data_IF_704589034737
#
_entry.id   IF_704589034737
#
_cell.length_a   1.000
_cell.length_b   1.000
_cell.length_c   1.000
_cell.angle_alpha   90.00
_cell.angle_beta   90.00
_cell.angle_gamma   90.00
#
_symmetry.space_group_name_H-M   'P 1'
#
loop_
_entity.id
_entity.type
_entity.pdbx_description
1 polymer ?
#
# COMPACT_ATOMS: atom_id res chain seq x y z
N UNK A 1 15.11 -13.93 16.70
CA UNK A 1 13.65 -13.58 17.17
C UNK A 1 13.71 -15.60 17.03
N UNK A 2 14.56 -16.24 16.23
CA UNK A 2 14.22 -17.40 15.61
C UNK A 2 15.22 -18.41 16.63
N UNK A 3 16.25 -17.48 17.46
CA UNK A 3 17.30 -18.50 18.31
C UNK A 3 16.48 -19.44 19.42
N UNK A 4 15.99 -18.96 20.11
CA UNK A 4 15.24 -19.79 21.10
C UNK A 4 14.34 -20.99 20.36
N UNK A 5 14.08 -20.91 19.12
CA UNK A 5 13.32 -22.32 18.48
C UNK A 5 14.79 -23.29 17.86
N UNK A 6 15.34 -22.21 17.03
CA UNK A 6 16.65 -22.84 16.71
C UNK A 6 17.77 -22.83 16.67
N UNK A 7 18.09 -22.68 17.79
CA UNK A 7 19.81 -22.21 18.06
C UNK A 7 20.68 -23.03 17.05
N UNK A 8 21.27 -24.04 16.90
CA UNK A 8 21.96 -24.04 16.05
C UNK A 8 21.92 -23.43 14.38
N UNK A 9 20.41 -23.35 13.97
CA UNK A 9 20.72 -22.68 12.59
C UNK A 9 20.78 -20.98 12.66
N UNK A 10 20.01 -20.40 13.93
CA UNK A 10 20.63 -19.22 13.84
C UNK A 10 22.22 -18.71 14.58
N UNK A 11 22.50 -19.62 14.81
CA UNK A 11 24.04 -19.70 15.22
C UNK A 11 24.96 -19.68 13.77
N UNK A 12 24.65 -20.35 13.14
CA UNK A 12 25.36 -20.74 11.63
C UNK A 12 24.98 -19.46 11.02
N UNK A 13 24.03 -19.15 11.18
CA UNK A 13 23.15 -17.73 10.03
C UNK A 13 24.45 -16.61 10.46
N UNK A 14 24.86 -16.43 12.11
CA UNK A 14 25.04 -15.53 12.38
C UNK A 14 26.65 -15.25 12.03
N UNK A 15 27.50 -16.39 11.85
CA UNK A 15 28.51 -16.29 11.86
C UNK A 15 28.61 -16.30 10.04
N UNK A 16 27.75 -16.52 9.30
CA UNK A 16 27.73 -16.64 8.02
C UNK A 16 27.82 -14.76 7.66
N UNK A 17 27.04 -14.60 8.68
CA UNK A 17 26.96 -12.59 8.58
C UNK A 17 28.19 -11.88 8.94
N UNK A 18 28.98 -12.60 9.00
CA UNK A 18 30.46 -12.48 9.58
C UNK A 18 30.92 -12.07 11.42
N UNK A 19 29.68 -12.19 12.45
CA UNK A 19 29.42 -11.84 13.26
C UNK A 19 30.14 -12.63 14.13
N UNK A 20 31.38 -12.53 14.88
CA UNK A 20 32.07 -13.75 15.74
C UNK A 20 31.76 -14.09 17.23
N UNK A 21 30.74 -13.17 17.73
CA UNK A 21 30.10 -13.32 18.59
C UNK A 21 28.71 -14.70 18.79
N UNK A 22 28.49 -15.93 19.73
CA UNK A 22 27.22 -15.92 19.85
C UNK A 22 26.28 -15.25 20.07
N UNK A 23 24.89 -15.42 19.80
CA UNK A 23 24.07 -15.03 19.54
C UNK A 23 23.25 -15.22 21.13
N UNK A 24 23.55 -15.86 21.60
CA UNK A 24 23.52 -16.32 23.53
C UNK A 24 24.16 -15.07 24.24
N UNK A 25 24.91 -14.31 23.28
CA UNK A 25 25.72 -13.47 24.33
C UNK A 25 25.54 -12.26 24.39
N UNK A 26 24.27 -11.99 23.18
CA UNK A 26 23.39 -10.76 23.29
C UNK A 26 22.80 -10.97 24.49
N UNK A 27 22.79 -9.68 25.36
CA UNK A 27 22.22 -9.99 26.69
C UNK A 27 20.34 -9.44 26.06
N UNK A 28 20.63 -8.85 25.08
CA UNK A 28 18.61 -8.00 24.37
C UNK A 28 18.21 -8.77 23.77
N UNK A 29 16.82 -8.59 23.52
CA UNK A 29 15.80 -8.94 22.83
C UNK A 29 16.22 -7.65 21.44
N UNK A 30 16.02 -7.63 19.98
CA UNK A 30 16.11 -6.78 19.43
C UNK A 30 14.95 -5.82 20.06
N UNK A 31 15.10 -4.38 20.06
CA UNK A 31 14.48 -3.19 20.35
C UNK A 31 13.24 -2.86 18.92
N UNK A 32 12.29 -2.85 18.84
CA UNK A 32 11.26 -1.81 18.03
C UNK A 32 11.30 -0.56 18.08
N UNK A 33 12.24 -0.23 16.97
CA UNK A 33 12.08 1.52 16.94
C UNK A 33 11.04 1.24 15.68
N UNK A 34 9.86 2.05 15.96
CA UNK A 34 9.17 2.30 14.87
C UNK A 34 9.22 4.10 14.32
N UNK A 35 9.48 4.63 13.59
CA UNK A 35 9.17 6.07 13.11
C UNK A 35 8.49 6.44 12.85
N UNK A 36 7.93 7.69 12.47
CA UNK A 36 6.30 8.02 11.84
C UNK A 36 6.85 7.77 10.35
N UNK A 37 7.69 7.93 9.98
CA UNK A 37 8.12 7.57 8.50
C UNK A 37 7.86 5.72 8.36
N UNK A 38 8.24 4.86 9.33
CA UNK A 38 8.40 3.34 9.16
C UNK A 38 6.41 2.93 8.93
N UNK A 39 5.98 3.75 9.78
CA UNK A 39 4.24 3.95 9.76
C UNK A 39 4.05 4.38 8.01
N UNK A 40 4.49 5.31 7.34
CA UNK A 40 4.19 5.95 6.13
C UNK A 40 4.58 5.14 4.77
N UNK A 41 5.92 4.52 5.20
CA UNK A 41 6.24 3.50 4.03
C UNK A 41 5.78 1.84 4.67
N UNK A 42 5.14 1.36 5.50
CA UNK A 42 4.58 0.38 5.51
C UNK A 42 2.62 0.58 4.76
N UNK A 43 2.63 1.68 5.06
CA UNK A 43 1.42 2.05 4.19
C UNK A 43 1.20 2.12 2.57
N UNK A 44 2.27 2.68 1.90
CA UNK A 44 2.84 2.85 1.01
C UNK A 44 2.81 1.41 0.02
N UNK A 45 3.77 0.51 0.74
CA UNK A 45 4.04 -1.20 0.62
C UNK A 45 2.97 -1.96 0.87
N UNK A 46 1.80 -1.22 1.46
CA UNK A 46 0.10 -2.07 1.61
C UNK A 46 -0.39 -1.69 0.00
N UNK A 47 0.01 -0.75 -0.26
CA UNK A 47 -0.76 0.04 -1.31
C UNK A 47 -0.12 -0.96 -2.53
N UNK A 48 0.97 -1.11 -2.79
CA UNK A 48 1.55 -1.62 -3.81
C UNK A 48 1.77 -3.51 -3.78
N UNK A 49 1.35 -3.88 -2.67
CA UNK A 49 1.39 -5.00 -2.50
C UNK A 49 -0.23 -5.62 -3.42
N UNK A 50 -1.30 -4.67 -2.69
CA UNK A 50 -2.34 -5.01 -3.14
C UNK A 50 -2.49 -4.41 -4.49
N UNK A 51 -1.77 -3.76 -5.16
CA UNK A 51 -1.89 -3.30 -6.81
C UNK A 51 -1.43 -4.38 -7.82
N UNK A 52 -0.28 -4.94 -6.81
CA UNK A 52 0.69 -6.42 -7.50
C UNK A 52 -0.90 -7.44 -7.31
N UNK A 53 -1.17 -7.56 -6.14
CA UNK A 53 -2.34 -8.71 -6.01
C UNK A 53 -3.51 -8.53 -7.09
N UNK A 54 -3.64 -7.51 -7.53
CA UNK A 54 -4.73 -7.57 -8.28
C UNK A 54 -4.76 -7.45 -9.42
N UNK A 55 -3.34 -6.67 -10.07
CA UNK A 55 -2.66 -7.61 -11.44
C UNK A 55 -2.57 -8.65 -11.67
N UNK A 56 -2.49 -9.33 -10.52
CA UNK A 56 -2.05 -10.98 -10.54
C UNK A 56 -3.18 -11.66 -10.71
N UNK A 57 -4.56 -11.26 -10.03
CA UNK A 57 -5.86 -11.53 -10.39
C UNK A 57 -7.06 -11.30 -11.60
N UNK A 58 -6.46 -9.72 -12.26
CA UNK A 58 -6.67 -9.42 -13.51
C UNK A 58 -5.40 -10.58 -14.53
N UNK A 59 -4.71 -11.01 -14.66
CA UNK A 59 -3.52 -12.10 -15.20
C UNK A 59 -4.69 -12.74 -15.21
N UNK A 60 -4.86 -13.54 -13.90
CA UNK A 60 -5.58 -15.10 -13.99
C UNK A 60 -6.83 -14.86 -14.62
N UNK A 61 -7.73 -13.91 -14.57
CA UNK A 61 -8.99 -13.64 -15.20
C UNK A 61 -8.95 -13.48 -16.37
N UNK A 62 -8.07 -12.84 -17.44
CA UNK A 62 -7.82 -12.56 -18.75
C UNK A 62 -7.18 -14.31 -19.18
N UNK A 63 -6.34 -14.94 -18.56
CA UNK A 63 -5.77 -15.85 -18.77
C UNK A 63 -4.78 -15.18 -20.01
N UNK A 64 -4.20 -14.16 -20.30
CA UNK A 64 -3.62 -13.90 -21.17
C UNK A 64 -2.03 -13.18 -20.44
N UNK A 65 -1.04 -13.16 -21.51
CA UNK A 65 0.06 -12.07 -20.84
C UNK A 65 -0.05 -10.81 -21.56
N UNK A 66 -0.07 -9.69 -20.65
CA UNK A 66 0.03 -8.67 -20.26
C UNK A 66 1.15 -8.16 -21.17
N UNK A 67 0.79 -7.52 -22.42
CA UNK A 67 1.43 -6.91 -22.79
C UNK A 67 2.22 -5.60 -22.41
N UNK A 68 1.06 -4.78 -21.59
CA UNK A 68 1.04 -3.58 -21.45
C UNK A 68 0.67 -3.76 -20.12
N UNK A 69 0.76 -2.67 -18.78
CA UNK A 69 0.29 -2.47 -17.67
C UNK A 69 0.17 -1.22 -17.58
N UNK A 70 -1.11 -0.05 -17.58
CA UNK A 70 -1.36 0.56 -17.39
C UNK A 70 -2.07 1.37 -15.77
N UNK A 71 -1.21 1.88 -15.22
CA UNK A 71 -1.64 1.75 -13.57
C UNK A 71 -1.63 3.71 -13.40
N UNK A 72 -3.20 3.81 -12.90
CA UNK A 72 -3.70 5.01 -12.98
C UNK A 72 -3.66 5.32 -11.67
N UNK A 73 -3.20 6.61 -11.21
CA UNK A 73 -3.12 7.16 -9.83
C UNK A 73 -4.36 8.02 -9.63
N UNK A 74 -5.03 7.59 -8.93
CA UNK A 74 -6.30 9.24 -8.40
C UNK A 74 -5.93 10.48 -8.31
N UNK A 75 -6.75 11.52 -8.86
CA UNK A 75 -6.74 12.76 -9.05
C UNK A 75 -6.67 13.58 -8.03
N UNK A 76 -5.57 14.51 -7.33
CA UNK A 76 -5.53 15.40 -6.59
C UNK A 76 -6.66 15.68 -5.57
N UNK A 77 -7.70 15.95 -6.20
CA UNK A 77 -8.85 16.76 -5.98
C UNK A 77 -9.83 15.27 -5.12
N UNK A 78 -9.61 14.43 -5.44
CA UNK A 78 -10.16 12.48 -4.93
C UNK A 78 -8.91 12.97 -3.54
N UNK A 79 -7.97 12.96 -3.60
CA UNK A 79 -7.13 13.08 -2.13
C UNK A 79 -7.46 13.79 -0.96
N UNK A 80 -7.95 14.97 -1.54
CA UNK A 80 -8.43 15.90 -0.86
C UNK A 80 -9.68 15.48 0.06
N UNK A 81 -10.45 15.23 -0.98
CA UNK A 81 -11.78 14.75 -0.76
C UNK A 81 -11.86 13.49 0.94
N UNK A 82 -10.88 12.65 0.55
CA UNK A 82 -10.47 11.39 1.20
C UNK A 82 -9.48 11.81 2.75
N UNK A 83 -8.52 12.94 2.67
CA UNK A 83 -8.63 13.47 3.90
C UNK A 83 -9.33 13.84 4.43
N UNK A 84 -10.61 15.13 3.94
CA UNK A 84 -11.07 15.75 4.51
C UNK A 84 -12.02 14.46 5.48
N UNK A 85 -12.55 13.13 4.75
CA UNK A 85 -12.90 12.39 5.41
C UNK A 85 -12.50 11.84 6.57
N UNK A 86 -11.61 11.38 6.21
CA UNK A 86 -10.41 10.62 7.52
C UNK A 86 -9.89 11.95 8.39
N UNK A 87 -10.39 13.00 8.38
CA UNK A 87 -10.21 14.10 9.63
C UNK A 87 -11.54 14.17 10.29
N UNK A 88 -12.81 13.78 9.64
CA UNK A 88 -13.86 13.84 10.20
C UNK A 88 -14.26 12.92 10.28
N UNK A 89 -13.77 11.65 10.56
CA UNK A 89 -13.83 10.26 10.90
C UNK A 89 -13.38 10.28 12.22
N UNK A 90 -12.15 10.85 12.31
CA UNK A 90 -11.23 11.27 13.71
C UNK A 90 -11.77 12.03 14.62
N UNK A 91 -12.86 12.97 14.47
CA UNK A 91 -13.71 13.96 15.09
C UNK A 91 -14.65 12.90 15.35
N UNK A 92 -15.59 12.76 14.22
CA UNK A 92 -16.93 12.39 14.54
C UNK A 92 -17.29 11.12 14.00
N UNK A 93 -17.54 9.54 14.82
CA UNK A 93 -17.48 8.51 14.81
C UNK A 93 -19.12 8.36 13.66
N UNK A 94 -19.64 9.50 13.21
CA UNK A 94 -21.41 9.24 13.12
C UNK A 94 -20.83 9.50 11.14
N UNK A 95 -21.11 8.48 10.37
CA UNK A 95 -21.19 8.51 9.32
C UNK A 95 -22.38 9.21 8.56
N UNK A 96 -23.74 9.35 9.31
CA UNK A 96 -24.77 9.92 8.33
C UNK A 96 -24.51 11.62 8.69
N UNK A 97 -23.80 12.10 9.67
CA UNK A 97 -23.30 13.37 9.38
C UNK A 97 -22.38 13.76 8.19
N UNK A 98 -21.60 12.99 8.40
CA UNK A 98 -20.36 12.72 7.71
C UNK A 98 -21.19 13.01 5.99
N UNK A 99 -22.34 11.85 5.58
CA UNK A 99 -22.91 11.63 4.80
C UNK A 99 -23.87 13.13 4.28
N UNK A 100 -24.26 13.56 5.15
CA UNK A 100 -25.44 14.59 5.04
C UNK A 100 -24.42 16.32 4.69
N UNK A 101 -23.35 16.21 5.02
CA UNK A 101 -22.55 17.44 4.77
C UNK A 101 -21.82 17.00 3.45
N UNK A 102 -21.17 15.69 3.34
CA UNK A 102 -20.16 15.65 2.10
C UNK A 102 -20.72 14.49 1.13
N UNK A 103 -21.77 14.39 1.22
CA UNK A 103 -22.74 13.21 -0.22
C UNK A 103 -23.07 13.67 -1.34
N UNK A 104 -22.57 14.77 -2.08
CA UNK A 104 -22.86 14.71 -3.31
C UNK A 104 -21.35 14.50 -3.73
N UNK A 105 -20.67 13.95 -3.02
CA UNK A 105 -19.16 13.06 -4.08
C UNK A 105 -19.43 11.69 -4.33
N UNK A 106 -18.94 10.84 -5.41
CA UNK A 106 -19.35 9.63 -5.42
C UNK A 106 -17.86 8.80 -4.88
N UNK A 107 -17.32 9.27 -4.21
CA UNK A 107 -16.52 8.92 -3.66
C UNK A 107 -16.60 8.57 -2.23
N UNK A 108 -17.52 9.41 -1.73
CA UNK A 108 -18.38 9.73 0.03
C UNK A 108 -19.17 8.25 -0.36
N UNK A 109 -19.63 8.36 -1.40
CA UNK A 109 -20.58 6.96 -0.91
C UNK A 109 -19.99 5.76 -1.63
N UNK A 110 -19.27 5.58 -2.31
CA UNK A 110 -18.04 4.43 -1.96
C UNK A 110 -17.64 4.01 -0.81
N UNK A 111 -17.15 5.26 -0.02
CA UNK A 111 -16.55 4.64 1.36
C UNK A 111 -17.64 4.64 2.41
N UNK A 112 -18.51 5.25 2.40
CA UNK A 112 -19.42 4.95 3.23
C UNK A 112 -20.21 3.57 2.73
N UNK A 113 -20.04 3.18 2.22
CA UNK A 113 -20.87 1.83 1.68
C UNK A 113 -19.98 0.81 1.93
N UNK A 114 -18.50 0.83 2.63
CA UNK A 114 -17.89 -0.16 3.13
C UNK A 114 -17.11 0.00 3.95
N UNK A 115 -17.62 0.52 5.02
CA UNK A 115 -17.89 0.95 6.45
C UNK A 115 -16.91 0.12 7.20
N UNK A 116 -16.47 -1.47 6.79
CA UNK A 116 -14.90 -2.37 7.12
C UNK A 116 -13.89 -1.95 6.55
N UNK A 117 -13.37 -0.68 5.46
CA UNK A 117 -12.76 -0.40 4.56
C UNK A 117 -12.44 1.50 5.01
N UNK A 118 -13.13 2.00 6.06
CA UNK A 118 -13.16 3.35 6.22
C UNK A 118 -11.43 3.70 6.07
N UNK A 119 -11.19 4.92 5.41
CA UNK A 119 -9.97 5.38 5.73
C UNK A 119 -9.48 5.93 6.87
N UNK A 120 -8.64 4.75 7.83
CA UNK A 120 -8.53 5.22 9.26
C UNK A 120 -6.94 6.53 9.33
N UNK A 121 -6.30 6.59 7.77
CA UNK A 121 -4.85 7.70 7.88
C UNK A 121 -5.16 8.29 6.99
N UNK A 122 -4.45 9.25 6.65
CA UNK A 122 -3.99 10.52 5.82
C UNK A 122 -3.53 9.79 4.45
N UNK A 123 -3.49 10.20 3.86
CA UNK A 123 -2.89 10.03 2.26
C UNK A 123 -2.16 11.29 1.67
N UNK A 124 -0.87 10.96 1.19
CA UNK A 124 -0.22 11.72 0.04
C UNK A 124 -0.27 11.99 -1.08
N UNK A 125 -0.15 12.54 -1.93
CA UNK A 125 -0.46 12.37 -3.73
C UNK A 125 1.04 12.31 -3.93
N UNK A 126 1.76 12.67 -3.17
CA UNK A 126 2.99 12.96 -3.94
C UNK A 126 3.86 11.41 -4.00
N UNK A 127 3.65 11.81 -2.65
CA UNK A 127 4.21 9.91 -1.80
C UNK A 127 4.20 8.38 -2.71
N UNK A 128 2.04 8.38 -3.07
CA UNK A 128 1.93 7.43 -3.70
C UNK A 128 2.58 7.39 -4.87
N UNK A 129 2.40 8.36 -5.43
CA UNK A 129 3.21 8.45 -6.94
C UNK A 129 4.06 8.13 -7.53
N UNK A 130 4.96 9.08 -6.33
CA UNK A 130 6.98 8.33 -6.23
C UNK A 130 6.89 7.00 -6.15
N UNK A 131 6.08 6.53 -5.01
CA UNK A 131 5.97 4.97 -4.69
C UNK A 131 5.91 4.16 -5.45
N UNK A 132 4.78 4.52 -6.56
CA UNK A 132 4.44 3.58 -7.77
C UNK A 132 5.34 3.67 -9.17
N UNK A 133 6.06 4.99 -8.89
CA UNK A 133 6.75 5.03 -10.12
C UNK A 133 8.43 4.76 -9.87
N UNK A 134 8.87 4.31 -8.71
CA UNK A 134 9.99 3.38 -8.08
C UNK A 134 9.49 1.98 -8.64
N UNK A 135 8.54 1.55 -8.32
CA UNK A 135 7.67 0.20 -8.15
C UNK A 135 7.68 0.20 -9.93
N UNK A 136 7.64 0.24 -10.96
CA UNK A 136 7.77 0.44 -12.31
C UNK A 136 8.66 -0.33 -12.72
N UNK A 137 9.93 -0.74 -11.99
CA UNK A 137 10.86 -1.29 -12.56
C UNK A 137 10.70 -2.69 -11.72
N UNK A 138 10.21 -2.45 -11.05
CA UNK A 138 9.60 -4.21 -9.49
C UNK A 138 8.58 -4.56 -11.16
N UNK A 139 7.84 -4.21 -10.90
CA UNK A 139 6.36 -4.52 -11.77
C UNK A 139 6.80 -5.39 -13.15
N UNK A 140 7.32 -4.23 -13.86
CA UNK A 140 7.92 -5.02 -15.78
C UNK A 140 8.49 -6.40 -15.17
N UNK A 141 9.50 -6.32 -13.79
CA UNK A 141 10.34 -7.68 -14.18
C UNK A 141 9.50 -8.86 -13.68
N UNK A 142 8.57 -8.67 -12.65
CA UNK A 142 7.09 -9.31 -12.10
C UNK A 142 6.49 -10.07 -13.67
N UNK A 143 6.27 -8.99 -13.96
CA UNK A 143 5.20 -9.58 -15.02
C UNK A 143 5.46 -9.44 -16.44
N UNK A 144 6.92 -9.02 -16.88
CA UNK A 144 7.85 -9.70 -18.63
C UNK A 144 6.57 -8.61 -19.31
N UNK A 145 6.12 -7.21 -18.41
CA UNK A 145 4.97 -6.44 -19.21
C UNK A 145 5.64 -5.08 -19.15
N UNK A 146 5.35 -3.91 -19.99
CA UNK A 146 5.49 -2.67 -20.26
C UNK A 146 4.49 -2.30 -19.29
N UNK A 147 5.17 -1.16 -18.33
CA UNK A 147 4.71 -0.93 -17.30
C UNK A 147 4.56 0.93 -17.48
N UNK A 148 3.00 1.54 -17.07
CA UNK A 148 3.01 2.95 -17.23
C UNK A 148 2.10 3.17 -16.39
N UNK A 149 2.78 4.49 -15.20
CA UNK A 149 2.31 5.08 -14.20
C UNK A 149 1.90 6.44 -14.54
N UNK A 150 0.85 6.25 -14.29
CA UNK A 150 0.02 7.94 -15.76
C UNK A 150 -0.87 8.66 -14.22
N UNK A 151 -1.40 9.96 -14.25
CA UNK A 151 -2.11 10.18 -13.63
C UNK A 151 -3.65 9.72 -14.46
N UNK A 152 -4.84 9.37 -13.40
CA UNK A 152 -6.07 9.08 -13.85
C UNK A 152 -6.95 9.99 -13.40
N UNK A 153 -7.77 10.57 -14.53
CA UNK A 153 -8.91 11.64 -14.27
C UNK A 153 -10.22 10.82 -13.93
N UNK A 154 -10.08 9.43 -13.98
CA UNK A 154 -10.97 8.45 -14.06
C UNK A 154 -11.85 8.06 -12.66
N UNK A 155 -13.34 7.82 -12.65
CA UNK A 155 -13.82 8.18 -11.73
C UNK A 155 -13.50 6.78 -11.27
N UNK A 156 -12.97 5.69 -11.54
CA UNK A 156 -12.60 4.52 -10.72
C UNK A 156 -11.30 4.41 -9.73
N UNK A 157 -10.45 5.41 -10.06
CA UNK A 157 -9.33 5.15 -9.48
C UNK A 157 -9.91 6.31 -8.03
N UNK A 158 -9.38 5.76 -6.90
CA UNK A 158 -9.60 6.32 -5.06
C UNK A 158 -8.24 5.59 -4.76
N UNK A 159 -8.12 6.87 -3.67
CA UNK A 159 -6.80 6.95 -3.05
C UNK A 159 -6.33 5.52 -2.92
N UNK A 160 -4.83 5.03 -2.38
CA UNK A 160 -4.44 4.20 -2.43
C UNK A 160 -4.94 2.66 -3.23
N UNK A 161 -6.21 2.76 -4.25
CA UNK A 161 -6.90 2.08 -4.88
C UNK A 161 -6.20 1.96 -6.49
N UNK A 162 -5.05 2.10 -6.66
CA UNK A 162 -4.76 2.83 -8.50
C UNK A 162 -6.19 1.99 -9.32
N UNK A 163 -6.18 2.63 -10.48
CA UNK A 163 -6.73 2.37 -11.35
C UNK A 163 -6.00 1.18 -12.77
N UNK A 164 -5.99 -0.28 -12.59
CA UNK A 164 -5.03 -0.87 -13.07
C UNK A 164 -5.89 -1.25 -14.84
N UNK A 165 -5.42 -0.95 -16.08
CA UNK A 165 -5.42 -1.70 -17.39
C UNK A 165 -4.86 -2.15 -17.58
N UNK A 166 -4.75 -3.74 -17.89
CA UNK A 166 -4.06 -4.57 -18.66
C UNK A 166 -4.40 -4.87 -20.43
N UNK A 167 -3.53 -4.57 -20.95
CA UNK A 167 -3.81 -4.53 -22.44
C UNK A 167 -2.64 -5.94 -23.27
#
# INVERSE_FOLDING_TARGET
MIHPIFPFVSEEINEKLGNKELLESYKSWPELEHTEQDITLEREFEVLNRTVDDIKNLIKILKLQPKSIKIGVADRAKFEVYNKVVGRLKEDRDLSKIYKEMGRDELVKKLIKNPNKLPDELRDYETELNVLKEAEGYISKLFKAKVQVSESSDDKAIPGKPKIEVE
#
